data_IF_718465096195
#
_entry.id   IF_718465096195
#
_cell.length_a   1.000
_cell.length_b   1.000
_cell.length_c   1.000
_cell.angle_alpha   90.00
_cell.angle_beta   90.00
_cell.angle_gamma   90.00
#
_symmetry.space_group_name_H-M   'P 1'
#
loop_
_entity.id
_entity.type
_entity.pdbx_description
1 polymer ?
#
# COMPACT_ATOMS: atom_id res chain seq x y z
N UNK A 1 -43.48 12.18 -15.06
CA UNK A 1 -43.48 11.35 -15.76
C UNK A 1 -42.41 10.75 -14.80
N UNK A 2 -42.63 9.81 -13.67
CA UNK A 2 -42.30 9.32 -12.76
C UNK A 2 -41.37 7.81 -13.64
N UNK A 3 -40.14 7.95 -13.35
CA UNK A 3 -39.53 6.77 -13.36
C UNK A 3 -38.12 6.66 -12.00
N UNK A 4 -39.48 5.68 -11.27
CA UNK A 4 -38.23 4.69 -9.95
C UNK A 4 -37.90 3.84 -10.42
N UNK A 5 -36.42 3.49 -10.64
CA UNK A 5 -35.98 2.12 -10.59
C UNK A 5 -34.77 2.10 -9.35
N UNK A 6 -34.95 1.89 -8.32
CA UNK A 6 -34.69 0.34 -7.59
C UNK A 6 -33.61 -0.36 -7.71
N UNK A 7 -32.51 -0.24 -6.78
CA UNK A 7 -31.97 -1.60 -5.80
C UNK A 7 -30.71 -1.81 -6.78
N UNK A 8 -29.57 -1.62 -6.07
CA UNK A 8 -28.47 -2.11 -6.15
C UNK A 8 -27.23 -2.11 -5.25
N UNK A 9 -27.76 -2.39 -3.87
CA UNK A 9 -27.01 -2.44 -2.71
C UNK A 9 -26.22 -3.98 -3.09
N UNK A 10 -24.71 -3.46 -3.24
CA UNK A 10 -24.00 -4.29 -3.49
C UNK A 10 -22.92 -3.67 -3.83
N UNK A 11 -21.97 -3.41 -3.00
CA UNK A 11 -20.96 -4.10 -2.22
C UNK A 11 -20.57 -3.74 -0.79
N UNK A 12 -20.40 -4.11 0.43
CA UNK A 12 -19.94 -3.95 1.66
C UNK A 12 -18.44 -4.12 0.90
N UNK A 13 -17.54 -2.99 1.51
CA UNK A 13 -16.29 -2.58 0.86
C UNK A 13 -15.42 -3.81 1.91
N UNK A 14 -14.82 -4.91 1.83
CA UNK A 14 -14.56 -6.08 2.35
C UNK A 14 -13.62 -5.73 3.23
N UNK A 15 -14.34 -5.28 4.67
CA UNK A 15 -12.94 -5.10 5.51
C UNK A 15 -12.04 -5.55 5.85
N UNK A 16 -11.37 -5.09 5.27
CA UNK A 16 -9.42 -5.63 5.52
C UNK A 16 -9.24 -5.81 6.67
N UNK A 17 -9.51 -7.37 6.96
CA UNK A 17 -9.21 -8.44 7.62
C UNK A 17 -8.08 -7.77 8.31
N UNK A 18 -7.83 -6.97 9.53
CA UNK A 18 -6.68 -6.74 10.28
C UNK A 18 -5.38 -7.49 9.48
N UNK A 19 -5.48 -7.31 8.08
CA UNK A 19 -3.83 -7.46 7.78
C UNK A 19 -2.69 -6.47 8.63
N UNK A 20 -2.28 -7.29 9.48
CA UNK A 20 -0.82 -6.50 10.02
C UNK A 20 0.16 -6.07 8.87
N UNK A 21 0.07 -4.92 8.53
CA UNK A 21 0.81 -4.78 7.67
C UNK A 21 2.42 -4.70 7.79
N UNK A 22 2.67 -6.12 7.53
CA UNK A 22 4.15 -6.33 7.73
C UNK A 22 4.97 -5.69 6.75
N UNK A 23 5.87 -4.75 7.39
CA UNK A 23 7.32 -4.16 6.96
C UNK A 23 8.23 -4.90 6.59
N UNK A 24 8.85 -4.71 5.33
CA UNK A 24 9.85 -5.61 5.04
C UNK A 24 11.18 -4.77 4.96
N UNK A 25 12.40 -5.28 4.92
CA UNK A 25 13.76 -4.81 4.90
C UNK A 25 13.55 -3.80 3.37
N UNK A 26 14.68 -2.99 3.07
CA UNK A 26 15.17 -2.20 2.26
C UNK A 26 15.45 -3.17 1.00
N UNK A 27 16.27 -3.83 1.27
CA UNK A 27 17.06 -5.19 0.73
C UNK A 27 16.05 -6.27 0.15
N UNK A 28 15.03 -6.64 0.57
CA UNK A 28 14.39 -7.08 0.65
C UNK A 28 13.14 -6.91 -0.82
N UNK A 29 12.83 -5.45 -0.22
CA UNK A 29 11.76 -4.91 -1.40
C UNK A 29 12.23 -4.52 -2.67
N UNK A 30 13.86 -4.13 -2.35
CA UNK A 30 14.72 -3.62 -3.99
C UNK A 30 14.21 -4.98 -4.64
N UNK A 31 14.94 -6.70 -4.02
CA UNK A 31 14.32 -7.95 -4.80
C UNK A 31 13.71 -7.68 -5.28
N UNK A 32 12.01 -7.87 -4.76
CA UNK A 32 10.61 -8.44 -5.34
C UNK A 32 10.50 -7.12 -6.58
N UNK A 33 11.13 -5.66 -6.10
CA UNK A 33 10.28 -5.05 -6.98
C UNK A 33 11.88 -4.82 -8.26
N UNK A 34 12.69 -5.67 -8.07
CA UNK A 34 13.78 -5.51 -9.31
C UNK A 34 14.54 -3.97 -9.42
N UNK A 35 14.32 -3.27 -8.94
CA UNK A 35 14.85 -1.97 -8.43
C UNK A 35 16.36 -1.83 -7.71
N UNK A 36 17.07 -0.92 -7.80
CA UNK A 36 18.13 -0.51 -7.07
C UNK A 36 18.09 -0.25 -5.93
N UNK A 37 18.59 -0.65 -4.66
CA UNK A 37 18.13 -0.07 -3.20
C UNK A 37 18.36 1.70 -3.33
N UNK A 38 19.64 2.36 -4.00
CA UNK A 38 19.35 3.81 -3.97
C UNK A 38 18.40 4.33 -4.92
N UNK A 39 17.50 4.01 -5.97
CA UNK A 39 16.11 4.15 -6.11
C UNK A 39 14.91 4.19 -5.33
N UNK A 40 15.03 3.56 -5.15
CA UNK A 40 13.99 2.75 -3.85
C UNK A 40 14.30 3.82 -2.98
N UNK A 41 15.24 4.40 -1.71
CA UNK A 41 15.70 5.15 -1.16
C UNK A 41 15.29 6.54 -1.40
N UNK A 42 15.25 6.98 -2.87
CA UNK A 42 15.01 8.01 -3.82
C UNK A 42 13.71 8.25 -3.84
N UNK A 43 12.97 7.26 -3.83
CA UNK A 43 11.41 6.66 -4.31
C UNK A 43 10.66 6.84 -2.55
N UNK A 44 11.45 6.59 -1.74
CA UNK A 44 11.16 6.85 -0.44
C UNK A 44 11.08 8.35 0.19
N UNK A 45 12.68 9.14 -0.16
CA UNK A 45 12.32 10.64 0.30
C UNK A 45 11.50 11.17 -0.56
N UNK A 46 11.02 11.09 -2.09
CA UNK A 46 10.12 11.68 -2.65
C UNK A 46 8.91 11.37 -1.94
N UNK A 47 8.47 10.65 -1.75
CA UNK A 47 7.22 9.90 -0.79
C UNK A 47 6.05 9.04 -1.76
N UNK A 48 6.99 8.67 -2.86
CA UNK A 48 6.58 7.66 -3.77
C UNK A 48 6.03 6.61 -3.47
N UNK A 49 6.38 5.83 -2.53
CA UNK A 49 6.43 4.21 -1.92
C UNK A 49 6.41 4.59 0.03
N UNK A 50 5.74 3.74 0.36
CA UNK A 50 5.63 3.56 1.65
C UNK A 50 6.85 3.13 2.85
N UNK A 51 7.58 4.47 3.62
CA UNK A 51 8.74 3.98 3.65
C UNK A 51 8.85 4.65 5.23
N UNK A 52 9.61 3.53 6.40
CA UNK A 52 9.86 3.89 7.96
C UNK A 52 10.87 4.27 8.15
N UNK A 53 11.69 5.15 9.09
CA UNK A 53 13.03 5.00 9.41
C UNK A 53 12.52 4.52 10.87
N UNK A 54 13.39 2.77 10.88
CA UNK A 54 13.90 2.12 12.00
C UNK A 54 14.81 2.81 12.54
N UNK A 55 15.26 3.38 13.93
CA UNK A 55 16.43 3.57 14.33
C UNK A 55 16.82 2.73 15.07
N UNK A 56 18.60 2.88 14.93
CA UNK A 56 19.06 1.66 15.82
C UNK A 56 19.38 2.75 17.58
N UNK A 57 18.74 2.51 18.15
CA UNK A 57 19.01 2.47 19.63
C UNK A 57 20.31 1.81 20.07
#
# INVERSE_FOLDING_TARGET
>A
MATTVRDGGLRAATRSSGQFEEWIAIEEAAGHLAIPIRTLHRLAQRGEVPASKVGRT
#
